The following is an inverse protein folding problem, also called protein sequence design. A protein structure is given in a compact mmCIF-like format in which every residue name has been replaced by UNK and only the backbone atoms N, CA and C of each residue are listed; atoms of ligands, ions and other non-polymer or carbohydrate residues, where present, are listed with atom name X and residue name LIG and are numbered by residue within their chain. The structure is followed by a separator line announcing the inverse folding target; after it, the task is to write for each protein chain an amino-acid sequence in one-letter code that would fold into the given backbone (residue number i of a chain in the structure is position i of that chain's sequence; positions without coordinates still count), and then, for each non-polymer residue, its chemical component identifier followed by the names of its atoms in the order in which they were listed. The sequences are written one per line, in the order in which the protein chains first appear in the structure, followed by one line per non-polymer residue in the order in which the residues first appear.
data_IF_187356422385
#
_entry.id   IF_187356422385
#
_cell.length_a   1.000
_cell.length_b   1.000
_cell.length_c   1.000
_cell.angle_alpha   90.00
_cell.angle_beta   90.00
_cell.angle_gamma   90.00
#
_symmetry.space_group_name_H-M   'P 1'
#
loop_
_entity.id
_entity.type
_entity.pdbx_description
1 polymer ?
#
# COMPACT_ATOMS: atom_id res chain seq x y z
N UNK A 1 -0.14 -5.48 10.28
CA UNK A 1 -0.74 -6.46 9.24
C UNK A 1 -0.65 -7.75 9.60
N UNK A 2 0.71 -7.94 9.35
CA UNK A 2 1.16 -9.44 9.43
C UNK A 2 1.50 -9.93 10.68
N UNK A 3 1.45 -9.35 11.81
CA UNK A 3 1.62 -10.17 13.19
C UNK A 3 0.14 -9.68 14.14
N UNK A 4 -0.16 -8.87 14.08
CA UNK A 4 -1.67 -8.33 14.57
C UNK A 4 -2.94 -8.18 14.14
N UNK A 5 -2.25 -8.87 12.75
CA UNK A 5 -3.94 -9.01 11.59
C UNK A 5 -4.68 -7.84 11.68
N UNK A 6 -4.11 -6.32 11.76
CA UNK A 6 -4.49 -5.38 11.74
C UNK A 6 -5.09 -5.19 9.68
N UNK A 7 -6.30 -3.92 9.51
CA UNK A 7 -6.49 -4.02 7.72
C UNK A 7 -5.53 -3.24 7.19
N UNK A 8 -4.77 -2.99 6.72
CA UNK A 8 -4.27 -2.11 5.59
C UNK A 8 -4.43 -2.76 4.54
N UNK A 9 -5.44 -1.64 3.78
CA UNK A 9 -5.83 -1.38 2.30
C UNK A 9 -4.69 -2.19 1.40
N UNK A 10 -3.39 -1.17 1.05
CA UNK A 10 -2.59 -1.85 0.43
C UNK A 10 -2.07 -3.20 0.39
N UNK A 11 -1.93 -3.56 1.55
CA UNK A 11 -1.71 -5.35 2.10
C UNK A 11 -3.23 -6.34 1.59
N UNK A 12 -4.34 -5.70 1.90
CA UNK A 12 -5.08 -6.46 1.97
C UNK A 12 -6.19 -6.50 0.02
N UNK A 13 -5.37 -5.99 -0.23
CA UNK A 13 -6.09 -5.62 -2.23
C UNK A 13 -5.25 -6.94 -3.01
N UNK A 14 -4.21 -6.90 -2.96
CA UNK A 14 -3.49 -8.11 -2.79
C UNK A 14 -4.03 -9.40 -3.54
N UNK A 15 -4.94 -9.90 -2.48
CA UNK A 15 -5.86 -10.67 -2.39
C UNK A 15 -7.04 -10.31 -2.92
N UNK A 16 -7.44 -9.70 -3.45
CA UNK A 16 -9.02 -10.01 -3.47
C UNK A 16 -9.37 -10.59 -4.74
N UNK A 17 -8.32 -11.12 -5.80
CA UNK A 17 -8.64 -12.94 -6.44
C UNK A 17 -8.81 -13.80 -6.01
N UNK A 18 -8.57 -13.43 -4.79
CA UNK A 18 -8.14 -15.39 -3.74
C UNK A 18 -9.12 -15.12 -3.17
N UNK A 19 -10.14 -14.26 -3.22
CA UNK A 19 -11.46 -14.28 -1.58
C UNK A 19 -12.36 -13.71 -2.79
N UNK A 20 -13.70 -14.12 -1.93
CA UNK A 20 -14.82 -14.20 -1.89
C UNK A 20 -15.65 -12.81 -2.20
N UNK A 21 -16.82 -12.33 -2.57
CA UNK A 21 -17.64 -11.05 -3.12
C UNK A 21 -17.67 -10.27 -1.80
N UNK A 22 -17.84 -10.92 -0.37
CA UNK A 22 -17.57 -10.50 1.25
C UNK A 22 -16.29 -9.44 1.38
N UNK A 23 -15.01 -10.25 0.96
CA UNK A 23 -13.55 -9.98 1.05
C UNK A 23 -13.44 -8.33 0.44
N UNK A 24 -13.79 -8.32 -1.50
CA UNK A 24 -13.59 -7.41 -2.17
C UNK A 24 -14.75 -6.12 -1.41
N UNK A 25 -15.84 -6.68 -0.76
CA UNK A 25 -16.81 -5.77 -0.57
C UNK A 25 -16.21 -4.90 0.99
N UNK A 26 -15.27 -5.42 1.40
CA UNK A 26 -14.72 -5.23 2.64
C UNK A 26 -13.39 -3.85 2.40
N UNK A 27 -13.01 -3.84 1.08
CA UNK A 27 -11.73 -3.62 0.86
C UNK A 27 -11.72 -2.06 0.88
N UNK A 28 -13.58 -1.38 0.27
CA UNK A 28 -13.47 0.00 0.31
C UNK A 28 -13.77 0.61 2.17
N UNK A 29 -14.26 -0.43 3.06
CA UNK A 29 -14.05 -0.09 3.99
C UNK A 29 -13.37 0.26 5.20
N UNK A 30 -12.48 -0.70 4.65
CA UNK A 30 -10.87 -0.58 5.19
C UNK A 30 -9.84 0.50 4.66
N UNK A 31 -10.58 0.95 3.69
CA UNK A 31 -10.07 1.53 2.95
C UNK A 31 -10.41 3.38 3.66
N UNK A 32 -11.81 3.44 3.61
CA UNK A 32 -12.30 4.42 4.60
C UNK A 32 -11.89 4.28 6.27
N UNK A 33 -11.31 2.87 6.56
CA UNK A 33 -10.95 2.90 8.40
C UNK A 33 -9.54 3.79 8.37
N UNK A 34 -8.41 3.28 7.46
CA UNK A 34 -7.31 3.98 6.65
C UNK A 34 -7.09 5.21 7.25
N UNK A 35 -8.17 5.83 6.08
CA UNK A 35 -8.37 7.93 6.34
C UNK A 35 -8.56 8.03 7.70
N UNK A 36 -9.55 7.89 8.29
CA UNK A 36 -9.88 7.73 9.36
C UNK A 36 -8.72 7.55 10.48
N UNK A 37 -8.14 6.37 10.86
CA UNK A 37 -7.32 6.26 11.10
C UNK A 37 -5.96 6.67 11.35
N UNK A 38 -5.58 7.19 9.79
CA UNK A 38 -4.74 8.27 9.94
C UNK A 38 -4.76 9.64 10.19
N UNK A 39 -5.82 9.94 10.19
CA UNK A 39 -6.44 11.29 10.45
C UNK A 39 -6.57 11.27 12.20
N UNK A 40 -6.71 10.16 12.84
CA UNK A 40 -6.75 10.13 14.29
C UNK A 40 -5.43 10.38 14.98
N UNK A 41 -4.22 9.53 14.19
CA UNK A 41 -3.10 10.00 14.39
C UNK A 41 -2.46 10.81 14.21
N UNK A 42 -2.48 11.07 13.03
CA UNK A 42 -2.12 12.88 12.83
C UNK A 42 -2.63 13.70 13.91
N UNK A 43 -3.65 14.29 14.31
CA UNK A 43 -4.33 14.93 15.25
C UNK A 43 -3.55 14.37 16.57
N UNK A 44 -3.34 13.17 16.83
CA UNK A 44 -2.63 13.03 18.10
C UNK A 44 -1.50 13.61 18.41
N UNK A 45 -0.65 13.48 16.69
CA UNK A 45 0.99 13.85 16.81
C UNK A 45 0.44 15.71 16.98
N UNK A 46 -0.32 16.45 16.78
CA UNK A 46 -0.97 17.76 16.30
C UNK A 46 -1.11 18.23 17.99
N UNK A 47 -1.45 17.19 19.23
CA UNK A 47 -1.18 17.32 20.15
C UNK A 47 0.16 17.57 21.15
N UNK A 48 0.87 17.04 20.25
CA UNK A 48 2.72 17.20 21.14
C UNK A 48 3.38 18.13 20.80
N UNK A 49 4.63 18.07 21.02
CA UNK A 49 5.85 18.71 20.60
C UNK A 49 6.47 18.48 19.35
N UNK A 50 5.93 16.81 18.46
CA UNK A 50 5.97 16.33 17.54
C UNK A 50 5.43 17.06 16.27
N UNK A 51 4.54 18.36 17.08
CA UNK A 51 3.39 19.09 15.25
C UNK A 51 4.42 19.92 14.52
N UNK A 52 5.63 20.07 14.79
CA UNK A 52 7.06 20.23 13.39
C UNK A 52 6.80 19.29 12.31
N UNK A 53 6.38 17.79 12.80
CA UNK A 53 6.36 16.81 11.73
C UNK A 53 5.62 17.64 10.44
N UNK A 54 4.87 18.56 10.66
CA UNK A 54 3.57 18.67 9.96
C UNK A 54 3.91 19.49 8.71
N UNK A 55 5.22 20.13 8.79
CA UNK A 55 6.19 21.13 7.20
C UNK A 55 7.30 20.48 6.44
N UNK A 56 7.60 18.61 7.26
CA UNK A 56 8.10 17.92 6.58
C UNK A 56 6.84 16.90 6.06
N UNK A 57 5.72 16.79 6.33
CA UNK A 57 4.19 16.82 5.81
C UNK A 57 3.88 17.19 4.36
N UNK A 58 4.05 18.82 4.69
CA UNK A 58 3.18 19.34 3.89
C UNK A 58 4.75 19.47 2.33
N UNK A 59 5.64 19.72 2.84
CA UNK A 59 7.39 19.89 1.69
C UNK A 59 6.83 17.96 0.81
N UNK A 60 6.08 16.77 1.43
CA UNK A 60 5.98 15.60 0.79
C UNK A 60 4.37 15.52 -0.16
N UNK A 61 3.71 16.42 0.76
CA UNK A 61 2.34 16.37 -0.05
C UNK A 61 2.37 18.03 -1.49
N UNK A 62 3.25 18.72 -1.09
CA UNK A 62 3.53 19.64 -2.44
C UNK A 62 3.70 18.75 -3.46
N UNK A 63 4.80 17.82 -3.39
CA UNK A 63 5.62 17.01 -5.01
C UNK A 63 3.99 16.62 -4.74
N UNK A 64 3.45 15.97 -4.17
CA UNK A 64 2.43 15.04 -5.26
C UNK A 64 1.41 15.71 -5.80
N UNK A 65 1.02 16.97 -5.03
CA UNK A 65 0.12 17.80 -5.80
C UNK A 65 1.02 18.46 -6.88
N UNK A 66 1.82 18.31 -6.77
CA UNK A 66 2.46 18.65 -8.37
C UNK A 66 3.06 17.87 -9.26
N UNK A 67 2.94 16.97 -8.81
CA UNK A 67 2.75 15.75 -9.92
C UNK A 67 1.98 15.44 -10.59
N UNK A 68 1.94 14.31 -11.93
CA UNK A 68 1.49 14.58 -13.02
C UNK A 68 0.52 12.95 -12.26
N UNK A 69 -0.90 12.61 -12.68
CA UNK A 69 -1.48 12.01 -12.20
C UNK A 69 -1.12 10.16 -12.99
N UNK A 70 -0.47 10.41 -14.20
CA UNK A 70 -0.08 9.62 -14.90
C UNK A 70 1.38 8.79 -13.51
N UNK A 71 1.85 9.76 -13.67
CA UNK A 71 3.05 9.54 -12.67
C UNK A 71 2.72 9.08 -11.20
N UNK A 72 1.98 9.70 -10.63
CA UNK A 72 1.23 8.98 -9.33
C UNK A 72 0.52 7.71 -9.30
N UNK A 73 -0.22 7.14 -10.44
CA UNK A 73 -0.54 6.01 -10.87
C UNK A 73 0.63 5.07 -10.57
N UNK A 74 1.80 5.05 -12.03
CA UNK A 74 3.20 4.48 -11.65
C UNK A 74 3.09 4.25 -10.58
N UNK A 75 3.83 5.62 -9.76
CA UNK A 75 4.37 5.18 -8.36
C UNK A 75 3.65 4.26 -7.24
N UNK A 76 2.54 4.39 -6.99
CA UNK A 76 1.63 3.83 -6.94
C UNK A 76 1.49 2.44 -7.10
N UNK A 77 1.86 1.68 -8.39
CA UNK A 77 1.32 0.45 -8.59
C UNK A 77 3.09 0.01 -8.28
N UNK A 78 4.38 0.93 -8.34
CA UNK A 78 5.36 0.05 -8.27
C UNK A 78 5.37 0.41 -6.40
N UNK A 79 5.17 1.22 -5.81
CA UNK A 79 4.96 0.91 -4.40
C UNK A 79 4.13 -0.67 -3.99
N UNK A 80 3.06 -0.73 -4.84
CA UNK A 80 2.40 -2.07 -3.87
C UNK A 80 2.63 -3.34 -4.74
N UNK A 81 3.63 -3.51 -5.62
CA UNK A 81 4.36 -4.48 -5.61
C UNK A 81 5.59 -4.86 -4.92
N UNK A 82 6.03 -3.64 -4.34
CA UNK A 82 7.60 -4.17 -2.92
C UNK A 82 6.49 -4.58 -1.53
N UNK A 83 5.42 -3.77 -1.63
CA UNK A 83 4.40 -3.98 -1.04
C UNK A 83 4.09 -5.76 -0.61
N UNK A 84 3.71 -5.81 -1.65
CA UNK A 84 3.24 -7.54 -2.15
C UNK A 84 4.28 -8.51 -1.95
N UNK A 85 5.87 -8.11 -2.11
CA UNK A 85 6.83 -8.95 -1.72
C UNK A 85 7.29 -9.11 -0.70
N UNK A 86 7.18 -8.09 0.28
CA UNK A 86 7.12 -8.32 1.40
C UNK A 86 6.65 -8.64 2.77
N UNK A 87 5.11 -8.60 2.20
CA UNK A 87 4.03 -9.31 3.16
C UNK A 87 4.44 -10.81 2.62
N UNK A 88 3.97 -11.00 1.30
CA UNK A 88 4.25 -12.56 0.62
C UNK A 88 5.69 -13.46 1.24
N UNK A 89 6.57 -12.62 1.17
CA UNK A 89 7.50 -12.90 1.74
C UNK A 89 7.95 -13.20 3.35
N UNK A 90 6.83 -12.56 4.26
CA UNK A 90 6.99 -12.60 5.57
C UNK A 90 6.22 -13.79 6.05
N UNK A 91 5.30 -13.78 5.12
CA UNK A 91 3.92 -15.25 4.91
C UNK A 91 4.72 -16.59 4.70
N UNK A 92 5.55 -16.74 3.60
CA UNK A 92 5.82 -17.79 2.94
C UNK A 92 7.01 -18.24 3.02
N UNK A 93 8.10 -17.66 3.67
CA UNK A 93 9.58 -17.89 4.00
C UNK A 93 9.64 -19.08 5.03
N UNK A 94 9.77 -20.20 4.20
CA UNK A 94 10.41 -21.20 5.36
C UNK A 94 11.34 -20.86 6.76
N UNK A 95 12.37 -19.77 6.52
CA UNK A 95 13.30 -19.37 7.57
C UNK A 95 12.51 -17.72 8.08
N UNK A 96 13.00 -17.97 9.67
CA UNK A 96 12.11 -16.76 10.64
C UNK A 96 13.35 -15.52 10.10
N UNK A 97 14.70 -15.87 9.78
CA UNK A 97 15.05 -14.53 9.42
C UNK A 97 14.51 -13.88 8.25
N UNK A 98 14.41 -14.86 7.07
CA UNK A 98 14.07 -14.40 5.35
C UNK A 98 12.67 -13.83 5.82
N UNK A 99 11.65 -14.15 6.86
CA UNK A 99 10.19 -13.25 6.85
C UNK A 99 10.57 -11.94 7.24
N UNK A 100 11.62 -11.40 8.32
CA UNK A 100 12.04 -10.11 9.01
C UNK A 100 12.92 -9.44 8.06
N UNK A 101 13.50 -10.23 7.04
CA UNK A 101 14.54 -9.37 5.96
C UNK A 101 13.37 -9.16 4.96
N UNK A 102 12.53 -9.98 4.72
CA UNK A 102 11.98 -9.54 3.59
C UNK A 102 10.96 -8.08 3.90
N UNK A 103 10.03 -8.62 4.86
CA UNK A 103 9.66 -6.84 5.55
C UNK A 103 10.26 -5.85 5.60
N UNK A 104 10.97 -6.12 6.24
CA UNK A 104 12.62 -4.68 6.37
C UNK A 104 12.76 -4.16 4.59
N UNK A 105 13.28 -4.90 3.92
CA UNK A 105 13.52 -4.28 2.75
C UNK A 105 12.48 -4.01 1.72
N UNK A 106 11.44 -5.07 1.90
CA UNK A 106 10.70 -4.58 0.98
C UNK A 106 10.06 -3.16 1.39
N UNK A 107 9.70 -2.83 2.75
CA UNK A 107 9.06 -1.58 3.28
C UNK A 107 9.93 -0.29 3.01
N UNK A 108 11.45 -0.69 3.34
CA UNK A 108 12.52 -0.07 2.81
C UNK A 108 12.53 0.58 1.39
N UNK A 109 12.49 -0.51 0.32
CA UNK A 109 12.75 -0.12 -1.08
C UNK A 109 11.61 0.85 -1.21
N UNK A 110 10.64 0.48 -0.82
CA UNK A 110 9.46 1.48 -1.49
C UNK A 110 9.60 3.16 -0.69
N UNK A 111 10.17 3.13 0.05
CA UNK A 111 10.02 4.33 0.88
C UNK A 111 11.59 5.14 0.47
N UNK A 112 12.31 4.53 0.50
CA UNK A 112 13.24 5.06 -0.57
C UNK A 112 13.76 5.38 -1.79
N UNK A 113 12.67 4.86 -2.44
CA UNK A 113 12.57 4.75 -4.30
C UNK A 113 11.60 5.83 -4.88
N UNK A 114 10.94 6.44 -3.18
CA UNK A 114 9.93 7.71 -3.50
C UNK A 114 8.57 7.15 -3.82
N UNK A 115 8.62 5.78 -4.15
CA UNK A 115 7.08 5.26 -4.27
C UNK A 115 6.11 5.81 -3.57
N UNK A 116 4.73 5.61 -4.50
CA UNK A 116 3.36 5.86 -3.39
C UNK A 116 2.71 5.27 -3.16
N UNK A 117 2.48 5.32 -1.57
CA UNK A 117 1.78 4.32 -0.43
C UNK A 117 0.63 5.57 -0.16
N UNK A 118 -0.51 4.77 -0.46
CA UNK A 118 -1.72 5.39 -0.27
C UNK A 118 -2.50 5.96 1.10
N UNK A 119 -1.95 4.92 2.07
CA UNK A 119 -2.25 4.91 3.28
C UNK A 119 -0.88 6.18 4.02
N UNK A 120 0.27 5.92 3.22
CA UNK A 120 1.19 7.40 4.10
C UNK A 120 0.88 8.44 3.36
N UNK A 121 -0.13 8.51 2.13
CA UNK A 121 0.13 9.91 1.58
C UNK A 121 -1.60 10.39 2.43
N UNK A 122 -2.47 9.26 3.14
CA UNK A 122 -3.56 10.01 3.91
C UNK A 122 -2.87 10.66 5.27
N UNK A 123 -1.77 10.14 5.71
CA UNK A 123 -1.40 10.63 6.89
C UNK A 123 -0.42 12.07 6.65
N UNK A 124 0.36 12.15 5.96
CA UNK A 124 0.69 13.03 5.07
C UNK A 124 0.06 14.40 5.11
N UNK A 125 -1.59 13.89 3.91
CA UNK A 125 -2.39 14.90 3.80
C UNK A 125 -3.12 15.49 5.10
N UNK A 126 -3.27 14.70 6.23
CA UNK A 126 -3.74 14.88 8.10
C UNK A 126 -2.74 15.78 8.18
N UNK A 127 -1.53 15.24 8.58
CA UNK A 127 -0.37 16.11 9.66
C UNK A 127 -0.29 17.46 8.67
N UNK A 128 -0.43 17.29 7.34
CA UNK A 128 0.31 19.14 6.57
C UNK A 128 -1.60 19.65 6.64
N UNK A 129 -2.34 19.15 7.22
CA UNK A 129 -3.78 19.77 6.86
C UNK A 129 -3.97 20.39 5.75
N UNK A 130 -3.23 19.73 4.70
CA UNK A 130 -3.39 20.19 2.79
C UNK A 130 -4.73 18.97 2.08
N UNK A 131 -5.52 18.79 2.87
CA UNK A 131 -6.78 18.46 2.64
C UNK A 131 -7.51 19.18 1.43
N UNK A 132 -7.67 18.82 0.27
CA UNK A 132 -8.23 19.50 -1.18
C UNK A 132 -8.78 18.51 -2.32
N UNK A 133 -9.43 18.86 -3.03
CA UNK A 133 -10.24 18.61 -4.12
C UNK A 133 -9.07 18.08 -4.21
N UNK A 134 -7.85 18.26 -4.76
CA UNK A 134 -6.44 17.99 -6.06
C UNK A 134 -6.01 16.88 -4.84
N UNK A 135 -6.45 17.02 -3.54
CA UNK A 135 -5.62 16.07 -2.26
C UNK A 135 -6.35 14.99 -2.82
N UNK A 136 -7.76 14.45 -2.96
CA UNK A 136 -8.10 13.37 -2.83
C UNK A 136 -8.19 12.68 -4.07
N UNK A 137 -8.30 13.38 -5.33
CA UNK A 137 -7.68 12.91 -5.96
C UNK A 137 -6.58 12.25 -6.18
N UNK A 138 -5.59 12.82 -5.83
CA UNK A 138 -3.85 12.02 -5.96
C UNK A 138 -4.34 11.00 -5.02
N UNK A 139 -5.09 10.93 -3.73
CA UNK A 139 -5.06 9.78 -2.60
C UNK A 139 -5.44 8.93 -3.65
N UNK A 140 -6.90 9.28 -4.24
CA UNK A 140 -7.78 8.12 -4.95
C UNK A 140 -6.94 7.64 -6.03
N UNK A 141 -6.20 8.09 -6.97
CA UNK A 141 -5.18 7.64 -8.25
C UNK A 141 -4.25 6.87 -7.43
N UNK A 142 -3.51 7.05 -6.68
CA UNK A 142 -2.62 6.24 -6.01
C UNK A 142 -2.80 5.24 -5.12
N UNK A 143 -4.52 5.24 -4.82
CA UNK A 143 -4.93 3.68 -4.35
C UNK A 143 -5.31 2.97 -5.48
N UNK A 144 -5.64 3.51 -6.53
CA UNK A 144 -5.84 2.65 -8.04
C UNK A 144 -4.73 1.98 -8.71
N UNK A 145 -3.43 2.54 -8.40
CA UNK A 145 -2.19 2.21 -8.56
C UNK A 145 -1.78 1.48 -7.76
N UNK A 146 -1.95 1.72 -6.61
CA UNK A 146 -1.52 0.32 -5.32
C UNK A 146 -2.40 -0.79 -5.62
N UNK A 147 -3.37 -0.79 -5.92
CA UNK A 147 -4.04 -1.60 -6.59
C UNK A 147 -4.56 -2.37 -7.75
N UNK A 148 -3.84 -1.81 -8.12
CA UNK A 148 -3.04 -2.77 -9.71
C UNK A 148 -2.20 -2.98 -9.57
N UNK A 149 -1.06 -2.58 -8.60
CA UNK A 149 0.55 -3.42 -8.04
C UNK A 149 0.22 -4.18 -7.32
N UNK A 150 -0.61 -4.42 -6.66
CA UNK A 150 -0.75 -5.63 -5.45
C UNK A 150 -1.46 -6.90 -6.02
N UNK A 151 -2.12 -6.47 -7.31
CA UNK A 151 -2.99 -7.71 -7.86
C UNK A 151 -2.16 -8.61 -9.13
N UNK A 152 -1.27 -7.49 -9.38
CA UNK A 152 -0.23 -7.68 -10.79
C UNK A 152 0.53 -9.16 -10.22
N UNK A 153 1.50 -9.09 -9.59
CA UNK A 153 2.43 -10.39 -9.16
C UNK A 153 1.22 -11.61 -8.45
N UNK A 154 0.07 -11.69 -7.48
CA UNK A 154 -0.70 -12.67 -7.62
C UNK A 154 -1.36 -13.12 -8.79
N UNK A 155 -1.86 -12.57 -9.81
CA UNK A 155 -2.43 -13.22 -10.98
C UNK A 155 -1.22 -13.19 -11.98
N UNK A 156 -0.33 -13.15 -12.12
CA UNK A 156 1.01 -13.68 -12.85
C UNK A 156 1.19 -14.89 -12.38
N UNK A 157 1.47 -15.02 -11.03
CA UNK A 157 2.12 -16.41 -10.36
C UNK A 157 0.58 -17.88 -10.23
N UNK A 158 -1.08 -16.90 -10.66
CA UNK A 158 -1.87 -18.12 -10.73
C UNK A 158 -1.47 -18.58 -11.90
N UNK A 159 -1.28 -17.88 -13.07
CA UNK A 159 -0.73 -18.62 -14.76
C UNK A 159 0.53 -19.79 -14.38
N UNK A 160 1.49 -19.06 -13.92
CA UNK A 160 2.44 -20.01 -14.07
C UNK A 160 1.76 -21.34 -13.10
N UNK A 161 1.16 -21.42 -12.14
CA UNK A 161 0.59 -22.47 -11.17
C UNK A 161 -0.25 -23.61 -12.61
N UNK A 162 -0.60 -22.69 -13.44
CA UNK A 162 -1.64 -23.44 -14.04
C UNK A 162 -0.88 -24.32 -14.89
N UNK A 163 0.06 -23.26 -15.90
CA UNK A 163 0.49 -23.88 -16.79
C UNK A 163 1.90 -25.59 -16.10
N UNK A 164 2.19 -25.20 -15.07
CA UNK A 164 2.83 -26.19 -14.73
C UNK A 164 1.81 -27.58 -14.54
N UNK A 165 0.64 -27.00 -13.79
CA UNK A 165 -0.14 -28.40 -13.67
C UNK A 165 -0.64 -29.18 -15.25
N UNK A 166 -0.90 -28.54 -16.53
CA UNK A 166 -1.51 -28.83 -17.53
C UNK A 166 0.07 -29.41 -17.96
N UNK A 167 1.11 -29.06 -17.75
CA UNK A 167 2.36 -29.54 -18.56
C UNK A 167 2.64 -31.03 -17.70
N UNK A 168 2.69 -31.15 -16.36
CA UNK A 168 2.55 -32.38 -15.36
C UNK A 168 1.47 -33.27 -16.05
N UNK A 169 0.35 -33.17 -16.26
CA UNK A 169 -0.68 -34.00 -16.54
C UNK A 169 -0.64 -34.57 -17.86
N UNK A 170 0.33 -34.02 -18.95
CA UNK A 170 0.79 -34.33 -20.60
C UNK A 170 1.64 -35.23 -20.79
N UNK A 171 2.29 -35.69 -19.20
CA UNK A 171 3.44 -36.46 -18.79
C UNK A 171 3.24 -38.24 -18.21
#
# INVERSE_FOLDING_TARGET
MCTFGFHLFTGKVCYVFQNDRAYALALPVIWIGNVVGTGIVALLYHLTRSAAISEKAMALCQVKLDDSILSLFILGILCNIFIYIAVEGYLRNPHELGKYLSLFFGVMVFILTGTEHCVADMFYFWMAGAWSAKAILCVVVISLGNAVGGVLLPLLRSFTKQEAVRVGSAR
#
